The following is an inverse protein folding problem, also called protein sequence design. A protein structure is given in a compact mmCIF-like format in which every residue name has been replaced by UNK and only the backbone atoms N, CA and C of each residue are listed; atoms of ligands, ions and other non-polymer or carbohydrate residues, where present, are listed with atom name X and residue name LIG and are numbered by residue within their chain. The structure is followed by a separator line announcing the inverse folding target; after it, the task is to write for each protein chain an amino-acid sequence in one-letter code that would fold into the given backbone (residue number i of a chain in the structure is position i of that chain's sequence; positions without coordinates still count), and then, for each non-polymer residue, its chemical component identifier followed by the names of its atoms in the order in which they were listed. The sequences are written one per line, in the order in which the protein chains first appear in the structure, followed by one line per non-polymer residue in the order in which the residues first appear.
data_IF_938255306368
#
_entry.id   IF_938255306368
#
_cell.length_a   1.000
_cell.length_b   1.000
_cell.length_c   1.000
_cell.angle_alpha   90.00
_cell.angle_beta   90.00
_cell.angle_gamma   90.00
#
_symmetry.space_group_name_H-M   'P 1'
#
loop_
_entity.id
_entity.type
_entity.pdbx_description
1 polymer ?
#
# COMPACT_ATOMS: atom_id res chain seq x y z
N UNK A 1 -19.51 14.67 18.80
CA UNK A 1 -19.04 15.45 17.61
C UNK A 1 -18.67 15.45 16.10
N UNK A 2 -19.13 15.82 15.10
CA UNK A 2 -19.28 15.58 13.96
C UNK A 2 -17.90 16.29 13.57
N UNK A 3 -16.92 15.43 12.97
CA UNK A 3 -15.81 15.52 12.51
C UNK A 3 -16.02 16.14 11.03
N UNK A 4 -16.02 17.62 10.80
CA UNK A 4 -15.89 18.96 9.57
C UNK A 4 -15.13 18.31 8.67
N UNK A 5 -15.32 17.39 7.47
CA UNK A 5 -14.38 16.75 6.61
C UNK A 5 -14.10 17.95 5.73
N UNK A 6 -13.26 18.64 5.77
CA UNK A 6 -12.87 20.03 4.70
C UNK A 6 -13.38 19.13 3.55
N UNK A 7 -13.76 20.41 2.44
CA UNK A 7 -14.29 19.89 1.00
C UNK A 7 -12.54 19.46 0.40
N UNK A 8 -12.32 18.26 0.18
CA UNK A 8 -10.80 17.81 -0.38
C UNK A 8 -11.19 18.78 -1.42
N UNK A 9 -9.59 19.54 -2.34
CA UNK A 9 -9.77 20.32 -3.42
C UNK A 9 -9.52 19.20 -4.24
N UNK A 10 -10.34 19.00 -5.48
CA UNK A 10 -10.28 18.23 -7.09
C UNK A 10 -11.80 18.13 -6.93
N UNK A 11 -11.31 17.46 -8.49
CA UNK A 11 -12.48 16.79 -9.05
C UNK A 11 -12.13 15.02 -8.21
N UNK A 12 -13.64 14.56 -8.55
CA UNK A 12 -13.74 13.11 -8.00
C UNK A 12 -12.84 12.65 -8.43
N UNK A 13 -12.76 12.92 -10.12
CA UNK A 13 -11.63 11.95 -11.01
C UNK A 13 -10.01 11.76 -9.93
N UNK A 14 -9.72 13.11 -9.86
CA UNK A 14 -8.20 13.14 -8.77
C UNK A 14 -7.99 12.66 -7.54
N UNK A 15 -9.43 12.91 -6.88
CA UNK A 15 -9.80 12.21 -5.75
C UNK A 15 -9.46 10.36 -5.40
N UNK A 16 -10.19 9.73 -7.09
CA UNK A 16 -9.75 8.15 -7.29
C UNK A 16 -8.65 8.15 -7.78
N UNK A 17 -7.74 9.02 -8.66
CA UNK A 17 -6.42 8.84 -8.90
C UNK A 17 -5.62 8.69 -7.49
N UNK A 18 -5.62 9.95 -6.67
CA UNK A 18 -5.09 10.20 -5.47
C UNK A 18 -5.21 8.61 -4.53
N UNK A 19 -6.27 8.91 -4.26
CA UNK A 19 -6.49 6.97 -3.23
C UNK A 19 -5.93 5.75 -3.95
N UNK A 20 -6.38 5.74 -5.47
CA UNK A 20 -5.46 4.37 -6.58
C UNK A 20 -3.66 4.36 -5.69
N UNK A 21 -3.43 5.36 -5.85
CA UNK A 21 -2.15 5.78 -5.84
C UNK A 21 -1.88 5.23 -4.31
N UNK A 22 -2.37 5.85 -3.25
CA UNK A 22 -2.18 5.31 -1.84
C UNK A 22 -2.79 3.82 -1.65
N UNK A 23 -3.23 3.54 -2.59
CA UNK A 23 -3.65 2.10 -2.19
C UNK A 23 -1.93 1.07 -2.62
N UNK A 24 -1.88 1.75 -3.86
CA UNK A 24 -0.20 1.09 -4.20
C UNK A 24 0.56 1.26 -3.28
N UNK A 25 0.71 2.32 -2.82
CA UNK A 25 1.86 2.65 -2.07
C UNK A 25 1.77 1.69 -0.48
N UNK A 26 0.43 1.64 -0.24
CA UNK A 26 -0.10 0.84 1.18
C UNK A 26 0.25 -0.94 0.68
N UNK A 27 -0.07 -1.16 -0.82
CA UNK A 27 0.14 -2.50 -0.83
C UNK A 27 1.63 -2.22 -0.81
N UNK A 28 2.72 -1.94 -1.57
CA UNK A 28 3.67 -2.10 -1.44
C UNK A 28 4.65 -2.13 -0.33
N UNK A 29 4.04 -1.16 0.89
CA UNK A 29 4.13 -1.12 2.46
C UNK A 29 3.86 -2.82 3.09
N UNK A 30 3.20 -3.57 2.60
CA UNK A 30 2.43 -4.61 3.33
C UNK A 30 3.32 -5.56 2.44
N UNK A 31 3.25 -5.96 1.02
CA UNK A 31 4.98 -6.87 0.54
C UNK A 31 5.70 -6.49 1.69
N UNK A 32 6.38 -5.03 1.21
CA UNK A 32 7.83 -5.13 2.19
C UNK A 32 7.56 -5.66 3.93
N UNK A 33 6.68 -5.79 4.27
CA UNK A 33 6.19 -6.19 6.27
C UNK A 33 5.98 -7.53 5.61
N UNK A 34 5.35 -8.05 4.97
CA UNK A 34 5.42 -9.70 4.57
C UNK A 34 6.75 -10.27 4.86
N UNK A 35 7.56 -9.36 3.74
CA UNK A 35 8.93 -9.99 3.20
C UNK A 35 9.63 -10.04 4.36
N UNK A 36 9.90 -8.75 5.19
CA UNK A 36 11.03 -8.89 6.25
C UNK A 36 10.28 -9.68 7.62
N UNK A 37 9.02 -9.61 7.86
CA UNK A 37 8.61 -10.82 8.94
C UNK A 37 8.85 -12.16 8.42
N UNK A 38 8.71 -12.61 7.01
CA UNK A 38 9.18 -13.89 6.74
C UNK A 38 10.64 -14.12 5.72
N UNK A 39 11.42 -13.03 5.66
CA UNK A 39 13.02 -13.38 5.24
C UNK A 39 14.28 -13.38 6.69
N UNK A 40 14.77 -14.60 6.47
CA UNK A 40 15.93 -14.95 7.26
C UNK A 40 16.50 -13.70 7.41
N UNK A 41 17.07 -12.99 6.63
CA UNK A 41 18.57 -12.38 6.07
C UNK A 41 17.37 -10.93 6.31
N UNK A 42 16.25 -10.27 5.32
CA UNK A 42 16.01 -8.51 6.18
C UNK A 42 15.45 -8.77 7.32
N UNK A 43 14.67 -9.71 7.84
CA UNK A 43 13.53 -10.07 9.08
C UNK A 43 14.12 -9.73 10.37
N UNK A 44 13.34 -8.59 11.30
CA UNK A 44 13.77 -8.11 12.48
C UNK A 44 14.07 -8.87 13.56
N UNK A 45 15.32 -9.28 14.28
CA UNK A 45 15.95 -10.31 15.08
C UNK A 45 15.24 -10.26 16.17
N UNK A 46 14.47 -8.83 17.03
CA UNK A 46 14.22 -8.18 18.27
C UNK A 46 12.44 -8.42 17.92
N UNK A 47 11.85 -8.84 17.00
CA UNK A 47 10.65 -8.57 17.15
C UNK A 47 9.82 -10.40 17.50
N UNK A 48 9.37 -10.48 18.46
CA UNK A 48 8.63 -11.66 19.24
C UNK A 48 7.40 -12.27 17.74
N UNK A 49 6.81 -13.48 17.69
CA UNK A 49 6.10 -14.09 16.51
C UNK A 49 4.37 -13.36 16.75
N UNK A 50 4.21 -12.61 18.00
CA UNK A 50 3.21 -11.92 18.01
C UNK A 50 2.98 -10.47 17.43
N UNK A 51 4.03 -9.82 17.94
CA UNK A 51 4.30 -8.21 16.97
C UNK A 51 5.11 -8.62 15.63
N UNK A 52 5.30 -9.92 15.10
CA UNK A 52 5.34 -10.00 13.61
C UNK A 52 4.08 -9.98 13.06
N UNK A 53 3.33 -11.04 13.91
CA UNK A 53 1.68 -11.14 13.29
C UNK A 53 1.06 -10.08 13.30
N UNK A 54 1.11 -8.89 14.22
CA UNK A 54 0.53 -7.51 14.30
C UNK A 54 0.60 -6.69 13.51
N UNK A 55 2.12 -6.68 12.93
CA UNK A 55 2.65 -5.53 12.41
C UNK A 55 2.10 -5.88 10.64
N UNK A 56 2.16 -7.74 10.59
CA UNK A 56 1.29 -7.63 9.09
C UNK A 56 -0.41 -7.59 9.26
N UNK A 57 -0.91 -7.67 10.10
CA UNK A 57 -2.45 -7.39 10.19
C UNK A 57 -2.56 -5.86 10.25
N UNK A 58 -1.65 -4.72 10.79
CA UNK A 58 -1.95 -3.79 10.23
C UNK A 58 -1.70 -2.97 9.20
N UNK A 59 -0.60 -3.79 8.10
CA UNK A 59 -0.28 -3.24 7.11
C UNK A 59 -1.34 -3.61 6.23
N UNK A 60 -2.05 -5.12 6.32
CA UNK A 60 -3.24 -5.72 5.42
C UNK A 60 -4.24 -4.55 5.59
N UNK A 61 -4.90 -4.04 6.90
CA UNK A 61 -5.74 -3.86 6.98
C UNK A 61 -5.53 -2.35 6.46
N UNK A 62 -4.33 -1.73 7.07
CA UNK A 62 -4.34 0.16 5.92
C UNK A 62 -4.22 -0.24 4.32
N UNK A 63 -3.72 -1.56 4.09
CA UNK A 63 -3.91 -1.48 2.08
C UNK A 63 -5.46 -1.82 1.88
N UNK A 64 -6.49 -2.82 2.97
CA UNK A 64 -7.63 -2.81 2.63
C UNK A 64 -8.57 -1.58 2.85
N UNK A 65 -8.29 -0.49 4.04
CA UNK A 65 -8.87 0.44 4.13
C UNK A 65 -8.49 1.40 2.90
N UNK A 66 -6.98 1.37 2.35
CA UNK A 66 -6.96 1.87 1.07
C UNK A 66 -7.74 2.08 -0.50
N UNK A 67 -8.09 0.34 -0.85
CA UNK A 67 -8.91 -0.33 -1.59
C UNK A 67 -10.07 0.23 -1.11
N UNK A 68 -10.46 -0.24 -0.58
CA UNK A 68 -12.18 0.06 -0.18
C UNK A 68 -12.44 1.55 -0.62
N UNK A 69 -11.90 3.00 0.01
CA UNK A 69 -11.22 3.86 -0.20
C UNK A 69 -11.56 4.58 -1.67
N UNK A 70 -10.62 3.61 -2.62
CA UNK A 70 -10.59 3.81 -3.98
C UNK A 70 -11.68 3.37 -4.46
N UNK A 71 -12.42 2.20 -4.69
CA UNK A 71 -13.60 1.36 -4.74
C UNK A 71 -14.67 2.27 -4.68
N UNK A 72 -14.93 2.88 -3.46
CA UNK A 72 -16.06 3.76 -3.36
C UNK A 72 -15.94 5.23 -4.07
N UNK A 73 -14.96 5.64 -4.34
CA UNK A 73 -14.62 6.48 -5.60
C UNK A 73 -14.94 6.27 -7.02
N UNK A 74 -14.52 4.88 -7.35
CA UNK A 74 -14.81 4.67 -8.49
C UNK A 74 -16.33 4.48 -8.62
N UNK A 75 -16.40 3.75 -7.59
CA UNK A 75 -18.55 3.68 -7.75
C UNK A 75 -18.76 5.05 -8.02
N UNK A 76 -18.91 6.19 -6.94
CA UNK A 76 -19.36 7.47 -7.23
C UNK A 76 -18.65 8.08 -8.81
N UNK A 77 -17.80 7.92 -9.64
CA UNK A 77 -17.53 8.51 -10.96
C UNK A 77 -17.87 7.62 -11.78
N UNK A 78 -18.25 6.36 -11.56
CA UNK A 78 -19.40 5.53 -12.99
C UNK A 78 -18.08 4.73 -13.68
N UNK A 79 -17.10 5.17 -13.57
CA UNK A 79 -15.78 4.16 -14.31
C UNK A 79 -14.75 4.21 -13.61
N UNK A 80 -13.61 3.40 -14.01
CA UNK A 80 -11.97 3.60 -12.68
C UNK A 80 -11.51 4.26 -13.85
N UNK A 81 -10.74 5.17 -13.39
CA UNK A 81 -9.79 6.14 -13.74
C UNK A 81 -8.37 5.74 -14.32
N UNK A 82 -8.34 6.34 -15.43
CA UNK A 82 -6.88 5.27 -16.23
C UNK A 82 -5.80 6.11 -15.65
N UNK A 83 -4.82 5.50 -14.80
CA UNK A 83 -4.24 6.64 -13.99
C UNK A 83 -2.78 7.15 -14.39
N UNK A 84 -2.61 7.51 -15.92
CA UNK A 84 -1.53 7.76 -16.50
C UNK A 84 -0.43 8.31 -15.44
N UNK A 85 -0.53 8.86 -14.54
CA UNK A 85 0.02 9.54 -13.23
C UNK A 85 0.13 8.46 -12.27
N UNK A 86 -0.13 6.92 -12.41
CA UNK A 86 -0.08 5.81 -11.33
C UNK A 86 0.60 5.35 -11.47
N UNK A 87 2.20 5.65 -10.92
CA UNK A 87 3.67 5.02 -11.25
C UNK A 87 3.57 3.76 -9.75
N UNK A 88 3.73 2.74 -9.84
CA UNK A 88 4.26 1.91 -8.87
C UNK A 88 5.64 2.24 -7.89
N UNK A 89 4.94 2.90 -6.27
CA UNK A 89 6.27 3.28 -5.50
C UNK A 89 7.73 2.53 -6.28
N UNK A 90 8.51 3.05 -6.10
CA UNK A 90 10.06 2.37 -6.65
C UNK A 90 10.42 1.40 -5.85
N UNK A 91 10.69 0.25 -6.39
CA UNK A 91 10.99 -0.96 -5.74
C UNK A 91 12.66 -0.35 -4.66
N UNK A 92 12.31 -1.38 -3.46
CA UNK A 92 13.50 -1.24 -2.97
C UNK A 92 14.49 -2.24 -2.93
N UNK A 93 15.76 -2.40 -3.32
CA UNK A 93 16.63 -2.66 -3.29
C UNK A 93 17.09 -4.16 -2.15
N UNK A 94 15.38 -4.55 -2.06
CA UNK A 94 15.34 -6.05 -1.01
C UNK A 94 16.49 -7.00 -1.39
N UNK A 95 17.00 -7.96 -0.41
CA UNK A 95 18.78 -8.21 -0.40
C UNK A 95 18.16 -9.57 -1.23
N UNK A 96 17.01 -10.26 -1.70
CA UNK A 96 16.70 -11.32 -2.96
C UNK A 96 16.36 -10.64 -4.18
N UNK A 97 16.94 -9.46 -4.86
CA UNK A 97 16.92 -9.16 -6.25
C UNK A 97 18.63 -9.21 -6.98
N UNK A 98 19.63 -9.67 -6.17
CA UNK A 98 20.92 -9.83 -5.91
C UNK A 98 21.21 -10.90 -6.38
N UNK A 99 20.23 -12.01 -5.98
CA UNK A 99 21.06 -14.11 -6.57
C UNK A 99 21.05 -13.83 -8.21
N UNK A 100 19.93 -12.95 -8.75
CA UNK A 100 20.44 -13.32 -10.36
C UNK A 100 21.47 -12.13 -11.11
N UNK A 101 22.31 -12.95 -10.59
CA UNK A 101 24.15 -13.11 -11.79
C UNK A 101 24.12 -14.54 -12.15
N UNK A 102 24.47 -14.71 -13.52
CA UNK A 102 24.57 -16.37 -14.10
C UNK A 102 26.38 -16.22 -14.21
N UNK A 103 26.75 -17.53 -13.16
CA UNK A 103 27.73 -17.93 -13.74
C UNK A 103 27.98 -19.74 -13.17
#
# INVERSE_FOLDING_TARGET
MAKAVAPEPGSLEERAVAAHRAYLDALVAWERTLHRMNCALCGPSDLSENERAEACDAAEAEKEAHRIAFRDLCDKLGFVPTGHDVALPAEDPSCCKSSASPR
#
